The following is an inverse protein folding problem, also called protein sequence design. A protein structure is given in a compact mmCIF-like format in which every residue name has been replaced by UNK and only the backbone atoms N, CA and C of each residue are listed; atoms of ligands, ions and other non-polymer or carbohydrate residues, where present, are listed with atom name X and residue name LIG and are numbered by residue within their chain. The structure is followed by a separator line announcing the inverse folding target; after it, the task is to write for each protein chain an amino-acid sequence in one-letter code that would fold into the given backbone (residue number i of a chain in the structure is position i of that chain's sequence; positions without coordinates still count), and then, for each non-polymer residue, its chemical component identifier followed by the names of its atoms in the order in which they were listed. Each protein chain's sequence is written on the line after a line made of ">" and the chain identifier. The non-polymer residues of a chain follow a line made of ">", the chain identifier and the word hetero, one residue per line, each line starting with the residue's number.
data_IF_559126898735
#
_entry.id   IF_559126898735
#
_cell.length_a   1.000
_cell.length_b   1.000
_cell.length_c   1.000
_cell.angle_alpha   90.00
_cell.angle_beta   90.00
_cell.angle_gamma   90.00
#
_symmetry.space_group_name_H-M   'P 1'
#
loop_
_entity.id
_entity.type
_entity.pdbx_description
1 polymer ?
#
# COMPACT_ATOMS: atom_id res chain seq x y z
N UNK A 1 12.83 33.30 -31.07
CA UNK A 1 12.45 31.96 -31.48
C UNK A 1 12.66 30.93 -30.41
N UNK A 2 13.01 31.81 -28.83
CA UNK A 2 13.10 30.94 -27.87
C UNK A 2 12.43 30.75 -26.67
N UNK A 3 11.35 31.62 -26.88
CA UNK A 3 10.39 31.33 -26.08
C UNK A 3 9.28 30.70 -26.36
N UNK A 4 9.00 30.00 -27.11
CA UNK A 4 7.89 29.41 -28.16
C UNK A 4 8.34 27.93 -27.81
N UNK A 5 9.98 27.31 -27.81
CA UNK A 5 10.38 26.26 -27.21
C UNK A 5 9.91 26.16 -25.56
N UNK A 6 10.42 27.39 -25.16
CA UNK A 6 9.99 27.21 -23.57
C UNK A 6 9.05 26.65 -23.09
N UNK A 7 8.18 27.52 -24.06
CA UNK A 7 6.51 26.93 -23.28
C UNK A 7 5.71 25.68 -23.87
N UNK A 8 6.42 24.95 -25.26
CA UNK A 8 6.16 23.57 -25.01
C UNK A 8 6.77 22.62 -24.49
N UNK A 9 7.84 22.92 -23.72
CA UNK A 9 8.35 22.26 -22.94
C UNK A 9 7.69 22.29 -21.26
N UNK A 10 7.17 23.59 -21.10
CA UNK A 10 6.53 23.26 -19.51
C UNK A 10 5.10 22.82 -19.58
N UNK A 11 4.07 23.22 -20.91
CA UNK A 11 3.13 22.23 -20.97
C UNK A 11 3.07 20.81 -21.10
N UNK A 12 4.21 20.41 -21.98
CA UNK A 12 4.44 18.71 -22.02
C UNK A 12 4.82 18.03 -20.73
N UNK A 13 5.51 19.09 -19.82
CA UNK A 13 5.77 18.88 -18.33
C UNK A 13 4.61 18.55 -17.38
N UNK A 14 3.72 19.81 -17.54
CA UNK A 14 2.76 19.83 -17.04
C UNK A 14 1.38 18.70 -17.44
N UNK A 15 1.34 18.81 -18.23
CA UNK A 15 0.33 17.35 -18.85
C UNK A 15 0.80 15.75 -18.25
N UNK A 16 2.60 16.00 -18.57
CA UNK A 16 2.63 14.56 -17.96
C UNK A 16 2.84 14.17 -15.99
N UNK A 17 2.39 15.41 -15.82
CA UNK A 17 2.78 15.37 -13.94
C UNK A 17 1.27 15.42 -13.70
N UNK A 18 -0.01 15.35 -14.60
CA UNK A 18 -1.22 15.99 -14.42
C UNK A 18 -1.23 14.32 -14.85
N UNK A 19 -0.92 13.97 -15.45
CA UNK A 19 -1.64 12.46 -16.48
C UNK A 19 -0.61 11.44 -15.05
N UNK A 20 0.35 11.77 -14.21
CA UNK A 20 0.75 10.93 -13.53
C UNK A 20 0.35 10.78 -11.79
N UNK A 21 -0.25 12.55 -11.68
CA UNK A 21 -0.83 12.58 -10.43
C UNK A 21 -2.27 11.47 -10.45
N UNK A 22 -2.95 12.02 -11.98
CA UNK A 22 -4.33 11.09 -11.93
C UNK A 22 -4.19 9.49 -12.13
N UNK A 23 -2.94 8.86 -12.21
CA UNK A 23 -2.75 7.46 -12.40
C UNK A 23 -2.26 7.04 -11.19
N UNK A 24 -1.52 8.06 -10.07
CA UNK A 24 -0.97 7.52 -8.83
C UNK A 24 -2.11 7.87 -7.64
N UNK A 25 -3.30 8.69 -8.08
CA UNK A 25 -4.39 8.79 -6.85
C UNK A 25 -4.93 7.81 -7.02
N UNK A 26 -5.46 6.76 -7.80
CA UNK A 26 -6.00 5.53 -6.84
C UNK A 26 -5.42 4.49 -6.30
N UNK A 27 -4.29 4.51 -6.28
CA UNK A 27 -3.12 3.75 -5.53
C UNK A 27 -3.20 4.47 -4.36
N UNK A 28 -2.68 5.69 -4.15
CA UNK A 28 -2.64 6.66 -2.60
C UNK A 28 -4.00 6.36 -1.68
N UNK A 29 -5.12 6.53 -2.68
CA UNK A 29 -6.25 6.26 -1.96
C UNK A 29 -6.64 5.14 -1.70
N UNK A 30 -6.06 3.83 -2.27
CA UNK A 30 -5.96 2.07 -1.53
C UNK A 30 -4.84 2.34 -0.75
N UNK A 31 -3.74 3.06 -0.58
CA UNK A 31 -3.00 3.05 0.00
C UNK A 31 -3.30 4.02 1.59
N UNK A 32 -4.15 4.58 1.42
CA UNK A 32 -4.34 5.11 2.93
C UNK A 32 -5.84 4.62 3.69
N UNK A 33 -6.29 4.28 2.45
CA UNK A 33 -7.49 2.57 3.16
C UNK A 33 -7.24 1.86 3.75
N UNK A 34 -6.00 0.93 3.29
CA UNK A 34 -5.67 0.15 4.06
C UNK A 34 -4.67 0.44 5.27
N UNK A 35 -3.84 1.60 5.17
CA UNK A 35 -3.29 2.27 6.65
C UNK A 35 -4.03 1.85 7.66
N UNK A 36 -5.71 2.70 7.69
CA UNK A 36 -6.05 2.54 8.49
C UNK A 36 -7.01 1.48 9.16
N UNK A 37 -6.83 0.66 8.07
CA UNK A 37 -7.55 -0.75 8.46
C UNK A 37 -6.16 -1.42 8.82
N UNK A 38 -5.19 -1.59 8.66
CA UNK A 38 -4.10 -2.39 8.86
C UNK A 38 -4.01 -2.02 10.66
N UNK A 39 -4.00 -0.53 10.92
CA UNK A 39 -3.59 -0.02 12.34
C UNK A 39 -4.75 -0.18 13.40
N UNK A 40 -5.77 -0.53 12.81
CA UNK A 40 -6.70 -1.14 13.58
C UNK A 40 -7.09 -2.66 13.43
N UNK A 41 -6.13 -3.47 12.93
CA UNK A 41 -6.28 -4.94 12.76
C UNK A 41 -5.08 -5.16 14.10
N UNK A 42 -3.99 -4.52 13.78
CA UNK A 42 -2.88 -4.47 14.22
C UNK A 42 -3.08 -4.60 15.25
N UNK A 43 -4.28 -3.27 16.16
CA UNK A 43 -4.66 -2.90 17.49
C UNK A 43 -5.09 -4.20 18.22
N UNK A 44 -6.46 -4.93 17.35
CA UNK A 44 -6.66 -5.84 17.61
C UNK A 44 -5.90 -7.39 18.00
N UNK A 45 -5.05 -7.69 16.73
CA UNK A 45 -3.95 -8.62 16.77
C UNK A 45 -3.19 -8.36 18.27
N UNK A 46 -2.44 -7.14 18.40
CA UNK A 46 -1.86 -7.17 19.46
C UNK A 46 -2.57 -7.50 21.03
N UNK A 47 -3.95 -6.85 21.19
CA UNK A 47 -4.97 -7.51 22.03
C UNK A 47 -5.17 -8.73 22.27
N UNK A 48 -5.63 -9.63 21.24
CA UNK A 48 -5.82 -10.86 21.34
C UNK A 48 -4.59 -11.80 21.49
N UNK A 49 -3.29 -11.39 21.32
CA UNK A 49 -1.97 -11.60 22.01
C UNK A 49 -1.70 -11.70 23.07
N UNK A 50 -1.95 -10.50 23.92
CA UNK A 50 -1.62 -10.03 24.96
C UNK A 50 -2.45 -11.31 26.29
N UNK A 51 -3.74 -10.70 25.38
CA UNK A 51 -4.58 -11.99 26.11
C UNK A 51 -4.32 -13.39 26.12
N UNK A 52 -3.92 -14.03 24.83
CA UNK A 52 -3.22 -15.41 24.89
C UNK A 52 -2.13 -15.83 26.11
N UNK A 53 -1.41 -14.61 26.39
CA UNK A 53 -0.14 -14.86 27.45
C UNK A 53 -0.75 -14.38 28.83
N UNK A 54 -2.01 -14.14 29.13
CA UNK A 54 -2.29 -14.43 30.41
C UNK A 54 -2.76 -15.90 30.71
N UNK A 55 -1.74 -16.22 32.12
CA UNK A 55 -2.11 -17.44 33.09
C UNK A 55 -3.15 -17.49 33.51
N UNK A 56 -3.88 -18.69 33.13
CA UNK A 56 -4.96 -18.90 33.40
C UNK A 56 -6.21 -19.12 32.58
N UNK A 57 -5.95 -19.08 31.42
CA UNK A 57 -6.45 -18.60 30.15
C UNK A 57 -7.33 -20.08 30.14
N UNK A 58 -8.43 -20.39 29.79
CA UNK A 58 -9.33 -21.91 29.43
C UNK A 58 -8.57 -22.32 27.77
N UNK A 59 -8.73 -23.59 28.19
CA UNK A 59 -8.18 -24.49 26.58
C UNK A 59 -9.39 -23.59 25.39
N UNK A 60 -10.69 -23.82 25.96
CA UNK A 60 -11.50 -23.38 24.89
C UNK A 60 -11.19 -21.73 24.74
N UNK A 61 -10.93 -20.74 25.38
CA UNK A 61 -10.96 -19.45 24.92
C UNK A 61 -9.52 -19.50 24.62
N UNK A 62 -8.36 -19.99 24.99
CA UNK A 62 -7.17 -19.83 23.95
C UNK A 62 -7.54 -20.15 22.28
N UNK A 63 -8.19 -21.50 22.28
CA UNK A 63 -8.10 -22.06 21.27
C UNK A 63 -9.07 -21.25 19.86
N UNK A 64 -10.62 -20.29 20.88
CA UNK A 64 -11.05 -19.39 20.15
C UNK A 64 -10.10 -18.16 19.86
N UNK A 65 -9.26 -17.70 20.43
CA UNK A 65 -8.00 -16.81 20.33
C UNK A 65 -7.52 -17.03 19.01
N UNK A 66 -6.93 -18.05 19.47
CA UNK A 66 -6.01 -18.19 18.56
C UNK A 66 -6.80 -18.42 16.85
N UNK A 67 -7.48 -18.59 16.49
CA UNK A 67 -8.70 -19.04 15.53
C UNK A 67 -8.73 -17.67 15.44
N UNK A 68 -9.60 -16.52 15.99
CA UNK A 68 -9.31 -15.25 15.84
C UNK A 68 -8.25 -14.90 15.31
N UNK A 69 -7.51 -14.95 15.65
CA UNK A 69 -5.62 -14.53 15.41
C UNK A 69 -5.29 -14.86 14.26
N UNK A 70 -5.57 -16.29 13.33
CA UNK A 70 -4.89 -16.51 12.73
C UNK A 70 -6.13 -16.02 11.55
N UNK A 71 -7.60 -15.63 11.25
CA UNK A 71 -8.52 -15.32 11.14
C UNK A 71 -8.28 -13.91 10.55
N UNK A 72 -7.72 -13.14 11.59
CA UNK A 72 -6.86 -11.47 11.41
C UNK A 72 -6.33 -11.48 10.32
N UNK A 73 -5.20 -12.53 10.44
CA UNK A 73 -3.76 -12.21 9.75
C UNK A 73 -4.02 -12.86 8.37
N UNK A 74 -4.94 -13.71 8.23
CA UNK A 74 -5.28 -14.01 6.97
C UNK A 74 -5.98 -12.54 5.99
N UNK A 75 -7.06 -11.87 6.62
CA UNK A 75 -7.42 -10.94 5.88
C UNK A 75 -6.78 -9.68 6.27
N UNK A 76 -5.42 -9.52 6.50
CA UNK A 76 -4.42 -8.39 6.44
C UNK A 76 -3.31 -8.85 5.32
N UNK A 77 -3.21 -10.27 5.21
CA UNK A 77 -2.19 -10.75 3.98
C UNK A 77 -3.35 -10.31 2.58
N UNK A 78 -4.30 -10.98 2.59
CA UNK A 78 -5.61 -10.49 1.54
C UNK A 78 -5.64 -8.77 1.35
N UNK A 79 -5.85 -8.10 2.33
CA UNK A 79 -5.48 -6.83 2.03
C UNK A 79 -4.12 -6.22 1.58
N UNK A 80 -3.05 -6.53 1.70
CA UNK A 80 -1.57 -6.58 1.58
C UNK A 80 -1.50 -6.92 -0.21
N UNK A 81 -2.00 -8.35 -0.36
CA UNK A 81 -1.89 -8.41 -1.71
C UNK A 81 -3.09 -7.61 -2.69
N UNK A 82 -4.27 -7.66 -2.12
CA UNK A 82 -5.17 -6.23 -3.09
C UNK A 82 -4.78 -5.28 -3.36
N UNK A 83 -3.24 -4.63 -2.31
CA UNK A 83 -2.98 -3.71 -2.17
C UNK A 83 -1.65 -3.58 -3.54
N UNK A 84 -1.32 -4.46 -3.75
CA UNK A 84 0.02 -4.93 -4.42
C UNK A 84 -0.57 -5.25 -6.04
N UNK A 85 -2.01 -5.79 -5.58
CA UNK A 85 -2.22 -6.36 -7.22
C UNK A 85 -2.62 -4.47 -7.66
N UNK A 86 -3.44 -3.95 -7.23
CA UNK A 86 -4.02 -2.44 -7.08
C UNK A 86 -2.57 -1.64 -7.76
N UNK A 87 -1.39 -1.77 -7.23
CA UNK A 87 -0.38 -0.65 -7.42
C UNK A 87 0.09 -1.15 -8.52
N UNK A 88 0.51 -2.39 -9.19
CA UNK A 88 0.73 -3.39 -10.13
C UNK A 88 0.21 -2.90 -11.24
N UNK A 89 -1.42 -3.14 -11.51
CA UNK A 89 -2.24 -2.57 -12.55
C UNK A 89 -1.75 -0.84 -12.45
N UNK A 90 -2.11 -0.21 -11.91
CA UNK A 90 -1.31 1.53 -11.99
C UNK A 90 -0.16 1.56 -12.83
N UNK A 91 1.10 0.75 -11.81
CA UNK A 91 2.14 1.05 -13.21
C UNK A 91 1.62 0.11 -14.13
N UNK A 92 1.21 -0.77 -14.82
CA UNK A 92 1.35 -1.39 -16.20
C UNK A 92 0.47 -0.22 -16.85
N UNK A 93 -0.70 0.04 -16.27
CA UNK A 93 -1.49 0.99 -16.83
C UNK A 93 -0.99 2.76 -17.24
N UNK A 94 -0.29 2.61 -16.52
CA UNK A 94 0.20 4.18 -16.35
C UNK A 94 1.38 4.57 -17.11
N UNK A 95 2.58 3.91 -16.96
CA UNK A 95 3.67 4.11 -17.58
C UNK A 95 3.77 3.18 -18.73
N UNK A 96 4.22 4.43 -19.62
CA UNK A 96 4.85 3.56 -21.20
C UNK A 96 6.32 3.05 -20.87
N UNK A 97 6.62 2.16 -20.57
CA UNK A 97 7.98 1.43 -21.14
C UNK A 97 8.85 1.51 -20.09
N UNK A 98 8.46 1.69 -18.39
CA UNK A 98 9.33 1.41 -17.61
C UNK A 98 9.64 -0.16 -16.97
N UNK A 99 11.00 -0.86 -17.25
CA UNK A 99 10.45 -1.97 -16.57
C UNK A 99 10.45 -1.52 -15.07
N UNK A 100 9.78 -2.88 -14.73
CA UNK A 100 9.54 -3.26 -13.44
C UNK A 100 10.71 -2.42 -12.60
N UNK A 101 12.03 -2.73 -12.58
CA UNK A 101 13.08 -1.95 -11.85
C UNK A 101 13.23 -0.82 -11.81
N UNK A 102 12.74 0.07 -12.98
CA UNK A 102 12.99 1.49 -12.85
C UNK A 102 11.64 2.37 -12.12
N UNK A 103 10.18 1.39 -12.47
CA UNK A 103 9.64 1.39 -11.57
C UNK A 103 9.30 1.83 -10.19
N UNK A 104 9.93 0.69 -9.33
CA UNK A 104 10.18 0.16 -7.74
C UNK A 104 11.83 1.60 -7.45
N UNK A 105 12.36 1.64 -8.33
CA UNK A 105 13.58 2.80 -8.06
C UNK A 105 12.98 4.27 -8.17
N UNK A 106 11.82 4.83 -9.12
CA UNK A 106 10.35 5.88 -8.91
C UNK A 106 9.94 5.89 -8.19
N UNK A 107 9.46 5.07 -7.51
CA UNK A 107 8.51 4.72 -6.46
C UNK A 107 9.34 5.18 -4.76
N UNK A 108 10.77 4.88 -4.98
CA UNK A 108 11.47 4.77 -3.66
C UNK A 108 11.98 6.46 -4.12
N UNK A 109 12.02 6.98 -5.32
CA UNK A 109 12.56 8.28 -5.75
C UNK A 109 11.31 9.29 -5.27
N UNK A 110 10.47 9.12 -5.23
CA UNK A 110 8.99 10.01 -5.00
C UNK A 110 8.67 10.06 -3.60
N UNK A 111 9.28 9.57 -2.69
CA UNK A 111 9.14 9.73 -1.15
C UNK A 111 7.98 8.44 -0.60
N UNK A 112 7.17 7.85 -1.88
CA UNK A 112 6.76 6.32 -1.82
C UNK A 112 7.31 5.73 -0.97
N UNK A 113 7.64 5.44 0.46
CA UNK A 113 8.56 4.59 0.90
C UNK A 113 7.58 3.86 1.45
N UNK A 114 6.98 2.60 0.83
CA UNK A 114 6.21 1.07 1.02
C UNK A 114 7.41 0.41 2.08
N UNK A 115 7.16 1.24 2.98
CA UNK A 115 8.22 0.17 4.13
C UNK A 115 8.33 -1.26 4.63
N UNK A 116 7.94 -2.08 3.92
CA UNK A 116 7.88 -3.26 4.10
C UNK A 116 8.72 -3.31 5.57
N UNK A 117 7.95 -3.05 6.42
CA UNK A 117 8.20 -4.15 8.14
C UNK A 117 8.05 -5.23 8.13
N UNK A 118 9.19 -6.07 8.27
CA UNK A 118 10.60 -7.23 8.33
C UNK A 118 9.80 -8.26 8.68
#
# INVERSE_FOLDING_TARGET
>A
MAALLMASTAHAGQDADASRFSIMAPVQAAYDAYQVTASRAQNTMDSIEAELREPGLSAERRELLAVSLATLRAREAAALERLHAESALAITQGLPALTADKAWTQVKASGLQISLIR
#
